data_IF_599064970254
#
_entry.id   IF_599064970254
#
_cell.length_a   1.000
_cell.length_b   1.000
_cell.length_c   1.000
_cell.angle_alpha   90.00
_cell.angle_beta   90.00
_cell.angle_gamma   90.00
#
_symmetry.space_group_name_H-M   'P 1'
#
loop_
_entity.id
_entity.type
_entity.pdbx_description
1 polymer ?
#
# COMPACT_ATOMS: atom_id res chain seq x y z
N UNK A 1 16.40 -25.92 4.85
CA UNK A 1 15.84 -24.98 5.26
C UNK A 1 14.85 -24.37 4.38
N UNK A 2 14.28 -23.91 4.78
CA UNK A 2 12.56 -23.28 4.25
C UNK A 2 12.96 -21.99 3.47
N UNK A 3 13.19 -21.63 2.05
CA UNK A 3 13.72 -20.85 1.66
C UNK A 3 12.29 -19.74 1.27
N UNK A 4 12.62 -18.68 1.88
CA UNK A 4 11.52 -17.77 1.57
C UNK A 4 11.25 -17.45 0.03
N UNK A 5 10.43 -17.44 -0.28
CA UNK A 5 9.94 -17.61 -1.66
C UNK A 5 10.17 -15.59 -2.33
N UNK A 6 9.39 -14.88 -0.98
CA UNK A 6 9.70 -13.42 -1.31
C UNK A 6 10.35 -12.63 -0.33
N UNK A 7 10.98 -11.64 -0.46
CA UNK A 7 11.78 -10.87 -0.17
C UNK A 7 10.89 -10.29 1.08
N UNK A 8 11.84 -9.99 2.62
CA UNK A 8 10.74 -9.11 3.39
C UNK A 8 10.53 -7.93 3.16
N UNK A 9 8.84 -7.19 3.44
CA UNK A 9 8.27 -6.25 3.21
C UNK A 9 8.91 -4.93 3.68
N UNK A 10 9.55 -5.19 4.64
CA UNK A 10 11.03 -4.53 5.33
C UNK A 10 11.79 -3.84 4.44
N UNK A 11 12.58 -5.17 4.29
CA UNK A 11 13.90 -5.03 3.25
C UNK A 11 13.95 -4.62 2.41
N UNK A 12 12.62 -4.56 1.07
CA UNK A 12 12.45 -3.83 0.05
C UNK A 12 11.83 -2.38 0.46
N UNK A 13 11.20 -2.24 1.58
CA UNK A 13 10.96 -0.61 2.07
C UNK A 13 12.46 -0.05 1.77
N UNK A 14 13.11 -0.77 3.37
CA UNK A 14 14.66 -0.42 3.46
C UNK A 14 15.29 0.21 2.09
N UNK A 15 15.66 -0.64 0.96
CA UNK A 15 16.23 -0.23 -0.15
C UNK A 15 15.66 0.67 -0.79
N UNK A 16 14.48 0.82 -0.78
CA UNK A 16 13.45 2.11 -1.90
C UNK A 16 13.70 3.12 -0.72
N UNK A 17 14.02 3.44 0.40
CA UNK A 17 13.54 4.23 1.04
C UNK A 17 15.58 4.80 0.83
N UNK A 18 15.97 4.28 1.40
CA UNK A 18 17.37 4.20 0.65
C UNK A 18 17.70 4.99 -0.42
N UNK A 19 17.30 4.80 -1.96
CA UNK A 19 17.59 4.54 -2.98
C UNK A 19 16.89 6.02 -3.49
N UNK A 20 15.87 6.51 -2.71
CA UNK A 20 15.00 7.94 -2.65
C UNK A 20 15.54 9.13 -1.28
N UNK A 21 16.25 8.42 -0.46
CA UNK A 21 17.08 9.08 0.74
C UNK A 21 15.77 9.54 1.45
N UNK A 22 15.07 8.70 1.81
CA UNK A 22 13.80 8.88 2.54
C UNK A 22 14.16 8.53 4.24
N UNK A 23 14.55 9.43 5.38
CA UNK A 23 14.81 8.39 6.63
C UNK A 23 13.17 8.70 7.51
N UNK A 24 12.70 9.38 7.05
CA UNK A 24 11.50 9.28 8.59
C UNK A 24 9.94 8.54 8.08
N UNK A 25 9.47 7.79 8.46
CA UNK A 25 8.47 6.87 8.04
C UNK A 25 7.34 7.12 9.33
N UNK A 26 6.31 7.02 9.02
CA UNK A 26 5.09 7.00 9.25
C UNK A 26 4.22 5.66 9.01
N UNK A 27 3.77 4.68 10.27
CA UNK A 27 3.20 3.76 9.63
C UNK A 27 1.42 4.00 9.76
N UNK A 28 0.43 3.91 9.54
CA UNK A 28 -0.94 3.78 9.19
C UNK A 28 -1.43 2.47 8.85
N UNK A 29 -2.56 1.88 10.13
CA UNK A 29 -2.74 0.68 9.41
C UNK A 29 -4.21 0.72 9.44
N UNK A 30 -5.03 0.16 8.74
CA UNK A 30 -6.72 -0.23 9.28
C UNK A 30 -6.83 -0.70 10.51
N UNK A 31 -8.32 -0.43 10.94
CA UNK A 31 -8.63 -1.00 12.43
C UNK A 31 -8.73 -2.59 12.81
N UNK A 32 -8.36 -3.33 12.30
CA UNK A 32 -8.52 -4.54 12.07
C UNK A 32 -7.76 -5.27 12.83
N UNK A 33 -7.46 -6.32 13.96
CA UNK A 33 -6.43 -6.78 15.07
C UNK A 33 -4.88 -6.72 13.72
N UNK A 34 -4.96 -7.85 12.44
CA UNK A 34 -4.16 -7.83 11.38
C UNK A 34 -3.44 -7.23 10.85
N UNK A 35 -4.07 -5.98 11.06
CA UNK A 35 -2.92 -4.44 9.98
C UNK A 35 -2.14 -4.04 11.03
N UNK A 36 -3.28 -3.76 12.02
CA UNK A 36 -2.59 -3.21 13.31
C UNK A 36 -1.29 -4.20 13.68
N UNK A 37 -1.06 -4.85 14.04
CA UNK A 37 0.18 -5.87 14.08
C UNK A 37 0.86 -5.96 12.89
N UNK A 38 0.36 -6.13 11.65
CA UNK A 38 1.28 -5.75 10.74
C UNK A 38 1.82 -4.45 10.59
N UNK A 39 1.54 -3.80 11.03
CA UNK A 39 2.35 -2.23 11.14
C UNK A 39 3.00 -1.85 12.22
N UNK A 40 2.66 -2.41 13.51
CA UNK A 40 3.71 -2.77 14.93
C UNK A 40 5.16 -3.70 14.25
N UNK A 41 4.79 -4.90 13.94
CA UNK A 41 5.84 -5.45 13.31
C UNK A 41 6.74 -4.77 12.08
N UNK A 42 6.06 -4.24 10.88
CA UNK A 42 6.96 -3.63 10.34
C UNK A 42 7.44 -2.17 10.73
N UNK A 43 6.76 -1.88 11.44
CA UNK A 43 7.82 -0.47 12.28
C UNK A 43 9.03 -1.05 13.02
N UNK A 44 8.64 -2.13 13.51
CA UNK A 44 9.52 -3.12 14.45
C UNK A 44 10.94 -3.61 13.24
N UNK A 45 10.54 -3.80 12.11
CA UNK A 45 11.32 -4.31 11.32
C UNK A 45 12.46 -3.10 11.01
N UNK A 46 11.81 -2.02 10.45
CA UNK A 46 12.42 -0.82 9.83
C UNK A 46 13.29 -0.21 10.95
N UNK A 47 12.69 -0.25 12.18
CA UNK A 47 13.98 0.34 13.48
C UNK A 47 14.71 -0.48 13.63
N UNK A 48 14.63 -2.01 13.24
CA UNK A 48 16.04 -2.54 13.86
C UNK A 48 16.95 -2.58 12.21
N UNK A 49 16.23 -1.63 10.99
CA UNK A 49 17.09 -1.42 10.27
C UNK A 49 18.31 -0.28 10.42
N UNK A 50 17.79 0.56 10.86
CA UNK A 50 17.93 1.79 10.94
C UNK A 50 17.09 2.69 10.68
N UNK A 51 15.90 2.77 10.51
CA UNK A 51 14.87 3.99 9.94
C UNK A 51 14.66 4.51 10.85
N UNK A 52 14.45 5.56 11.39
CA UNK A 52 13.22 6.42 11.89
C UNK A 52 11.54 6.42 11.74
N UNK A 53 11.11 5.26 12.37
CA UNK A 53 9.27 5.05 12.54
C UNK A 53 9.07 5.84 13.49
N UNK A 54 8.55 7.39 13.20
CA UNK A 54 8.20 8.39 14.12
C UNK A 54 6.55 8.71 14.80
N UNK A 55 5.71 7.67 13.47
CA UNK A 55 4.53 7.68 13.99
C UNK A 55 4.05 5.94 13.87
N UNK A 56 3.29 5.76 14.73
CA UNK A 56 2.66 4.49 14.25
C UNK A 56 1.18 4.79 14.94
N UNK A 57 -0.01 4.37 14.12
CA UNK A 57 -1.31 4.75 14.37
C UNK A 57 -2.17 4.22 13.37
N UNK A 58 -3.51 3.43 13.88
CA UNK A 58 -4.14 3.45 12.93
C UNK A 58 -5.27 4.30 13.00
N UNK A 59 -6.06 3.94 11.49
CA UNK A 59 -7.37 4.81 11.05
C UNK A 59 -8.27 3.78 10.55
N UNK A 60 -9.49 4.19 10.84
CA UNK A 60 -10.77 3.77 10.41
C UNK A 60 -11.07 4.04 9.12
N UNK A 61 -12.35 3.21 8.89
CA UNK A 61 -13.32 3.86 8.13
C UNK A 61 -13.80 4.87 7.67
N UNK A 62 -14.08 5.67 8.67
CA UNK A 62 -14.98 7.27 9.18
C UNK A 62 -13.98 8.11 9.18
N UNK A 63 -14.01 9.52 8.32
CA UNK A 63 -13.44 10.20 7.81
C UNK A 63 -12.74 11.39 9.18
N UNK A 64 -13.28 11.48 10.18
CA UNK A 64 -12.74 12.23 11.68
C UNK A 64 -11.51 10.90 11.94
N UNK A 65 -11.56 9.80 12.12
CA UNK A 65 -10.46 8.82 12.13
C UNK A 65 -8.99 9.12 11.22
N UNK A 66 -9.71 8.50 10.45
CA UNK A 66 -8.51 8.91 9.28
C UNK A 66 -7.66 10.35 9.15
N UNK A 67 -8.71 11.47 8.88
CA UNK A 67 -7.79 12.75 9.55
C UNK A 67 -7.53 13.03 10.87
N UNK A 68 -7.57 12.25 11.87
CA UNK A 68 -7.11 12.40 12.89
C UNK A 68 -5.59 11.49 13.09
N UNK A 69 -5.77 10.22 12.61
CA UNK A 69 -4.48 9.81 11.84
C UNK A 69 -3.60 10.62 11.04
N UNK A 70 -3.63 10.99 9.92
CA UNK A 70 -2.65 12.17 9.29
C UNK A 70 -2.39 13.33 10.13
N UNK A 71 -3.15 14.06 10.90
CA UNK A 71 -2.82 15.31 11.27
C UNK A 71 -1.59 14.49 12.69
N UNK A 72 -1.85 13.11 13.18
CA UNK A 72 -0.73 12.75 13.88
C UNK A 72 0.79 13.05 12.75
N UNK A 73 0.46 12.67 11.82
CA UNK A 73 1.38 12.01 10.70
C UNK A 73 2.19 13.75 10.24
N UNK A 74 1.42 14.67 9.95
CA UNK A 74 1.76 16.20 9.55
C UNK A 74 2.35 16.36 11.00
N UNK A 75 2.22 16.22 11.98
CA UNK A 75 3.12 17.09 13.21
C UNK A 75 3.97 16.45 13.56
N UNK A 76 4.43 15.13 13.00
CA UNK A 76 5.92 14.29 13.23
C UNK A 76 6.52 15.05 12.15
N UNK A 77 7.78 15.65 12.78
CA UNK A 77 9.36 16.07 12.52
C UNK A 77 9.56 14.95 11.40
N UNK A 78 10.04 15.46 9.92
CA UNK A 78 10.91 14.86 9.13
C UNK A 78 10.09 13.72 8.37
N UNK A 79 8.75 13.30 8.68
CA UNK A 79 7.98 12.24 8.20
C UNK A 79 8.00 12.91 6.58
N UNK A 80 8.55 11.70 5.83
CA UNK A 80 8.10 12.00 4.13
C UNK A 80 7.43 10.78 3.66
N UNK A 81 7.63 9.26 4.36
CA UNK A 81 7.03 8.42 3.64
C UNK A 81 5.63 8.28 4.60
N UNK A 82 4.83 7.61 4.41
CA UNK A 82 3.62 7.22 4.89
C UNK A 82 3.32 5.65 4.76
N UNK A 83 3.62 4.33 5.25
CA UNK A 83 3.25 3.12 5.06
C UNK A 83 1.97 2.98 5.55
N UNK A 84 0.82 2.44 4.44
CA UNK A 84 -0.53 2.18 4.64
C UNK A 84 -0.67 0.80 4.84
N UNK A 85 -0.25 -0.20 6.10
CA UNK A 85 -0.92 -1.17 6.34
C UNK A 85 -1.92 -1.23 6.13
N UNK A 86 -3.39 -2.20 5.59
CA UNK A 86 -4.70 -1.64 4.98
C UNK A 86 -4.38 -2.31 3.78
N UNK A 87 -6.06 -2.45 3.37
CA UNK A 87 -6.42 -3.15 2.09
C UNK A 87 -6.31 -2.38 1.00
N UNK A 88 -5.53 -2.19 -0.33
CA UNK A 88 -5.61 -1.14 -1.26
C UNK A 88 -6.92 -0.75 -2.20
N UNK A 89 -6.92 0.41 -2.42
CA UNK A 89 -8.22 0.68 -2.84
C UNK A 89 -8.49 -0.01 -4.33
N UNK A 90 -7.34 -0.07 -4.91
CA UNK A 90 -7.85 -0.78 -5.94
C UNK A 90 -7.94 -1.80 -6.02
N UNK A 91 -8.16 -2.60 -5.12
CA UNK A 91 -8.67 -3.88 -4.47
C UNK A 91 -9.62 -3.99 -3.51
N UNK A 92 -10.40 -2.68 -3.76
CA UNK A 92 -11.91 -2.44 -3.10
C UNK A 92 -11.34 -2.12 -1.65
N UNK A 93 -10.08 -1.50 -1.03
CA UNK A 93 -9.82 -1.58 0.36
C UNK A 93 -10.46 0.01 0.83
N UNK A 94 -11.99 -0.07 1.56
CA UNK A 94 -12.11 1.32 1.25
C UNK A 94 -11.43 2.32 2.90
N UNK A 95 -10.60 1.84 4.21
CA UNK A 95 -9.67 2.65 4.87
C UNK A 95 -8.81 3.56 3.83
N UNK A 96 -8.05 2.44 2.89
CA UNK A 96 -7.48 3.50 2.09
C UNK A 96 -7.73 4.50 1.44
N UNK A 97 -8.65 4.18 0.68
CA UNK A 97 -9.93 5.12 0.14
C UNK A 97 -10.14 6.64 0.98
N UNK A 98 -10.23 6.35 2.18
CA UNK A 98 -11.09 7.26 3.11
C UNK A 98 -9.85 8.01 3.15
N UNK A 99 -8.70 7.30 3.73
CA UNK A 99 -7.38 8.10 4.09
C UNK A 99 -7.06 8.71 3.24
N UNK A 100 -6.77 7.97 1.65
CA UNK A 100 -6.24 9.09 0.78
C UNK A 100 -7.61 10.30 0.12
N UNK A 101 -8.45 10.00 0.23
CA UNK A 101 -9.16 11.73 0.12
C UNK A 101 -9.47 12.24 0.76
N UNK A 102 -8.56 11.93 2.60
CA UNK A 102 -8.68 12.93 3.53
C UNK A 102 -7.08 13.69 3.38
N UNK A 103 -6.30 12.80 2.58
CA UNK A 103 -4.63 13.35 2.55
C UNK A 103 -4.86 14.76 1.61
N UNK A 104 -5.70 14.55 0.53
CA UNK A 104 -6.13 15.30 -0.24
C UNK A 104 -6.30 16.85 0.03
N UNK A 105 -7.86 16.60 1.38
CA UNK A 105 -8.75 17.57 1.94
C UNK A 105 -6.96 18.32 2.60
N UNK A 106 -6.84 17.54 2.92
CA UNK A 106 -5.33 18.10 4.16
C UNK A 106 -4.21 18.61 3.28
N UNK A 107 -4.12 18.77 2.17
CA UNK A 107 -3.10 19.07 1.66
C UNK A 107 -1.64 18.29 1.86
N UNK A 108 -1.50 16.67 1.61
CA UNK A 108 -0.52 15.98 1.92
C UNK A 108 -0.10 15.13 0.42
N UNK A 109 -1.11 15.78 -0.36
CA UNK A 109 -0.72 14.95 -1.80
C UNK A 109 -0.24 16.06 -2.50
N UNK A 110 0.08 16.82 -2.28
CA UNK A 110 1.55 17.95 -3.18
C UNK A 110 2.71 17.17 -3.47
N UNK A 111 3.32 16.31 -2.99
CA UNK A 111 4.20 15.92 -3.19
C UNK A 111 5.27 15.88 -2.09
N UNK A 112 4.75 16.64 -0.99
CA UNK A 112 5.48 16.65 0.53
C UNK A 112 5.44 15.17 1.22
N UNK A 113 4.11 14.18 1.04
CA UNK A 113 4.62 13.06 1.48
C UNK A 113 4.11 12.09 0.40
N UNK A 114 4.48 10.66 0.50
CA UNK A 114 4.36 9.76 -0.29
C UNK A 114 3.75 9.02 0.37
N UNK A 115 2.68 8.31 0.34
CA UNK A 115 2.20 6.95 0.54
C UNK A 115 2.16 5.74 -0.62
N UNK A 116 2.57 4.51 0.97
CA UNK A 116 3.08 3.36 -0.03
C UNK A 116 2.03 2.52 0.74
N UNK A 117 1.25 1.84 -0.27
CA UNK A 117 0.40 0.38 0.45
C UNK A 117 1.41 -0.96 0.30
N UNK A 118 1.67 -1.16 1.58
CA UNK A 118 1.77 -2.71 2.23
C UNK A 118 1.45 -3.70 1.09
N UNK A 119 0.43 -3.83 1.40
CA UNK A 119 -0.43 -4.86 1.03
C UNK A 119 0.37 -5.51 -0.70
N UNK A 120 0.44 -4.34 -1.52
CA UNK A 120 0.80 -4.37 -2.95
C UNK A 120 2.69 -4.91 -2.88
N UNK A 121 3.19 -4.90 -1.75
CA UNK A 121 4.26 -5.69 -1.74
C UNK A 121 4.44 -7.10 -1.76
N UNK A 122 3.35 -7.93 -1.71
CA UNK A 122 3.20 -8.94 -1.08
C UNK A 122 2.18 -9.76 -2.07
N UNK A 123 1.98 -9.10 -2.99
CA UNK A 123 1.16 -9.55 -4.50
C UNK A 123 1.94 -9.28 -5.83
N UNK A 124 1.23 -9.35 -7.04
CA UNK A 124 1.63 -8.91 -8.17
C UNK A 124 0.38 -8.37 -8.88
N UNK A 125 0.47 -7.09 -8.95
CA UNK A 125 -0.82 -5.52 -8.97
C UNK A 125 -0.57 -5.49 -10.29
N UNK A 126 -1.72 -5.51 -11.18
CA UNK A 126 -1.40 -5.42 -12.38
C UNK A 126 -1.02 -3.92 -12.88
N UNK A 127 -0.14 -3.84 -13.20
CA UNK A 127 0.31 -2.22 -13.81
C UNK A 127 0.78 -2.09 -15.28
N UNK A 128 0.08 -2.79 -16.25
CA UNK A 128 0.66 -2.67 -17.55
C UNK A 128 -0.84 -2.35 -17.98
N UNK A 129 -1.29 -1.33 -18.78
CA UNK A 129 -2.35 -0.86 -19.48
C UNK A 129 -3.48 -1.38 -18.97
N UNK A 130 -3.86 -1.25 -17.48
CA UNK A 130 -4.47 -1.27 -16.92
C UNK A 130 -5.29 -0.42 -16.65
N UNK A 131 -7.34 -0.16 -17.15
CA UNK A 131 -8.01 0.84 -16.62
C UNK A 131 -7.93 0.28 -14.68
N UNK A 132 -8.01 1.57 -13.76
CA UNK A 132 -8.22 1.63 -12.70
C UNK A 132 -9.92 2.11 -12.83
N UNK A 133 -11.01 1.72 -12.68
CA UNK A 133 -12.19 2.56 -12.95
C UNK A 133 -12.27 2.76 -11.32
N UNK A 134 -12.31 2.47 -9.81
CA UNK A 134 -11.76 3.32 -8.78
C UNK A 134 -11.77 4.66 -8.69
N UNK A 135 -10.41 4.83 -9.35
CA UNK A 135 -10.09 6.09 -9.57
C UNK A 135 -10.44 7.00 -10.51
N UNK A 136 -11.06 6.47 -11.69
CA UNK A 136 -12.12 7.29 -12.66
C UNK A 136 -12.91 7.59 -12.32
N UNK A 137 -13.55 7.68 -11.32
CA UNK A 137 -15.26 7.89 -11.19
C UNK A 137 -15.11 8.46 -10.11
N UNK A 138 -14.23 9.35 -9.67
CA UNK A 138 -13.51 9.80 -8.17
C UNK A 138 -12.17 10.90 -8.73
N UNK A 139 -12.93 11.96 -8.63
CA UNK A 139 -11.54 13.13 -9.10
C UNK A 139 -10.79 13.16 -7.65
N UNK A 140 -11.12 13.27 -6.54
CA UNK A 140 -10.45 13.49 -5.38
C UNK A 140 -9.40 11.88 -5.03
N UNK A 141 -10.37 10.92 -4.90
CA UNK A 141 -8.96 9.72 -5.28
C UNK A 141 -8.51 9.91 -6.63
N UNK A 142 -8.70 10.14 -7.28
CA UNK A 142 -8.07 10.67 -8.47
C UNK A 142 -6.56 11.27 -8.04
N UNK A 143 -6.42 12.49 -7.77
CA UNK A 143 -5.56 13.28 -7.23
C UNK A 143 -4.41 13.04 -5.62
N UNK A 144 -5.50 12.45 -5.00
CA UNK A 144 -4.84 11.68 -3.74
C UNK A 144 -3.80 10.76 -4.17
N UNK A 145 -4.00 9.85 -5.22
CA UNK A 145 -3.54 8.45 -5.89
C UNK A 145 -2.29 9.27 -6.72
N UNK A 146 -1.92 10.08 -6.81
CA UNK A 146 -1.10 10.81 -7.87
C UNK A 146 0.56 10.51 -6.59
N UNK A 147 0.28 10.90 -5.51
CA UNK A 147 0.97 10.76 -4.23
C UNK A 147 1.64 9.40 -3.97
N UNK A 148 0.72 8.54 -4.35
CA UNK A 148 0.88 7.01 -4.00
C UNK A 148 2.23 6.17 -4.93
N UNK A 149 3.11 5.51 -4.18
CA UNK A 149 4.25 4.87 -4.85
C UNK A 149 3.68 3.54 -4.55
N UNK A 150 3.46 3.02 -5.66
CA UNK A 150 3.01 1.36 -5.02
C UNK A 150 4.50 0.80 -5.70
N UNK A 151 4.86 0.05 -4.67
CA UNK A 151 5.96 -1.27 -4.78
C UNK A 151 4.90 -3.02 -4.85
N UNK A 152 5.52 -3.57 -6.13
CA UNK A 152 4.57 -4.41 -6.87
C UNK A 152 5.94 -5.66 -7.04
N UNK A 153 5.20 -7.14 -6.68
CA UNK A 153 6.06 -8.33 -7.41
C UNK A 153 5.79 -7.87 -9.36
N UNK A 154 7.29 -7.92 -9.71
CA UNK A 154 7.31 -7.99 -11.30
C UNK A 154 7.24 -9.71 -11.61
N UNK A 155 6.15 -10.21 -12.89
CA UNK A 155 5.87 -11.56 -13.31
C UNK A 155 6.33 -11.12 -14.76
N UNK A 156 7.71 -11.38 -14.85
CA UNK A 156 8.06 -11.02 -16.14
C UNK A 156 7.59 -11.51 -17.52
N UNK A 157 7.80 -13.11 -17.39
CA UNK A 157 6.57 -13.77 -18.44
C UNK A 157 5.01 -13.60 -18.56
N UNK A 158 4.62 -13.73 -18.19
CA UNK A 158 2.68 -13.36 -18.02
C UNK A 158 2.82 -12.83 -16.53
N UNK A 159 1.55 -11.79 -16.77
CA UNK A 159 1.06 -11.59 -15.79
C UNK A 159 0.23 -12.73 -14.95
N UNK A 160 -0.33 -12.66 -13.60
CA UNK A 160 -1.31 -13.22 -13.07
C UNK A 160 -2.58 -13.33 -13.90
N UNK A 161 -2.94 -11.87 -14.43
CA UNK A 161 -3.84 -12.10 -15.05
C UNK A 161 -4.05 -13.01 -16.51
N UNK A 162 -2.60 -12.92 -17.12
CA UNK A 162 -3.01 -13.64 -18.61
C UNK A 162 -2.71 -15.04 -18.47
N UNK A 163 -2.02 -15.49 -17.50
CA UNK A 163 -1.35 -16.98 -17.26
C UNK A 163 -2.84 -17.57 -16.08
N UNK A 164 -3.72 -17.08 -15.83
CA UNK A 164 -5.31 -17.25 -14.91
C UNK A 164 -5.69 -17.64 -16.67
N UNK A 165 -5.96 -16.28 -17.31
CA UNK A 165 -6.98 -17.17 -18.49
C UNK A 165 -6.44 -17.52 -19.08
N UNK A 166 -5.02 -18.38 -19.37
CA UNK A 166 -4.51 -19.05 -19.88
C UNK A 166 -4.91 -20.65 -19.32
N UNK A 167 -4.17 -20.45 -18.37
CA UNK A 167 -5.16 -21.89 -17.24
C UNK A 167 -6.78 -22.18 -17.24
N UNK A 168 -7.61 -21.28 -18.11
CA UNK A 168 -8.81 -21.16 -17.80
C UNK A 168 -9.39 -21.57 -19.29
N UNK A 169 -8.65 -21.25 -20.46
CA UNK A 169 -8.43 -21.43 -21.88
C UNK A 169 -8.38 -23.09 -21.93
N UNK A 170 -7.33 -23.85 -21.27
CA UNK A 170 -6.70 -25.08 -21.37
C UNK A 170 -6.76 -26.17 -19.95
N UNK A 171 -8.63 -25.55 -19.50
CA UNK A 171 -9.26 -26.41 -18.52
C UNK A 171 -8.58 -26.49 -17.28
N UNK A 172 -7.83 -26.24 -17.03
CA UNK A 172 -6.74 -26.56 -15.87
C UNK A 172 -7.05 -25.86 -14.59
N UNK A 173 -8.19 -24.63 -14.47
CA UNK A 173 -8.72 -24.29 -12.99
C UNK A 173 -10.15 -23.98 -14.00
N UNK A 174 -11.62 -23.19 -12.69
CA UNK A 174 -12.67 -23.40 -13.07
C UNK A 174 -12.44 -22.32 -13.85
N UNK A 175 -13.64 -21.91 -14.67
CA UNK A 175 -13.43 -20.40 -15.66
C UNK A 175 -14.43 -19.62 -15.28
N UNK A 176 -14.66 -19.71 -13.74
CA UNK A 176 -15.62 -18.71 -13.47
C UNK A 176 -14.81 -17.98 -12.47
N UNK A 177 -13.34 -18.67 -11.96
CA UNK A 177 -12.76 -17.52 -11.13
C UNK A 177 -12.09 -16.07 -11.17
N UNK A 178 -12.69 -15.57 -10.65
CA UNK A 178 -12.24 -13.88 -10.58
C UNK A 178 -10.42 -13.65 -10.71
N UNK A 179 -9.95 -13.20 -11.20
CA UNK A 179 -8.66 -12.74 -10.70
C UNK A 179 -8.32 -11.92 -9.38
N UNK A 180 -9.34 -11.17 -9.29
CA UNK A 180 -9.37 -10.78 -7.41
C UNK A 180 -9.72 -11.58 -6.18
N UNK A 181 -10.48 -12.77 -7.10
CA UNK A 181 -10.82 -13.86 -5.88
C UNK A 181 -9.38 -14.39 -5.24
N UNK A 182 -8.19 -14.70 -6.52
CA UNK A 182 -7.23 -15.91 -6.04
C UNK A 182 -5.71 -14.65 -5.47
#
# INVERSE_FOLDING_TARGET
>A
TLVRPLPEPAAVLHAVLRYFRWAHVAVVAAPQDLWVDTGRELARELRAKGLPVTVVTAAGEDEEEAEAALRRVKRADGVRVVVMCMHSVLLGGREQKVLLEKAEDLGMTDGTFVFVPYDALTFALPYRRVPYPVLANNTKLRLAYDAVLTITIDSPEASLHEALEEAKKDYEVPANLDPTEV
#
